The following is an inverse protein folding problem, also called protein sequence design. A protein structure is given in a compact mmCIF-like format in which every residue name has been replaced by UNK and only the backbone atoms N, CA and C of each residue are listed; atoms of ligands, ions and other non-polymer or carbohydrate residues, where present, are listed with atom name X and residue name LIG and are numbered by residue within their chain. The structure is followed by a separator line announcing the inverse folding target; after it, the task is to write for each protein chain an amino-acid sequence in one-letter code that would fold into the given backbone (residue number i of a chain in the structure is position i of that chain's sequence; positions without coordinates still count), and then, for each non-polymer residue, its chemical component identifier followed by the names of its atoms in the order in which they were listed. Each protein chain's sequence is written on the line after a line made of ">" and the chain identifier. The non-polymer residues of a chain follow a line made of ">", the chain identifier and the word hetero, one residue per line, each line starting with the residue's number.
data_IF_947301011955
#
_entry.id   IF_947301011955
#
_cell.length_a   1.000
_cell.length_b   1.000
_cell.length_c   1.000
_cell.angle_alpha   90.00
_cell.angle_beta   90.00
_cell.angle_gamma   90.00
#
_symmetry.space_group_name_H-M   'P 1'
#
loop_
_entity.id
_entity.type
_entity.pdbx_description
1 polymer ?
#
# COMPACT_ATOMS: atom_id res chain seq x y z
N UNK A 1 2.09 50.93 1.73
CA UNK A 1 0.62 51.16 1.36
C UNK A 1 0.55 49.67 0.73
N UNK A 2 -0.13 48.90 1.26
CA UNK A 2 -0.43 47.59 0.90
C UNK A 2 -0.61 46.81 -0.36
N UNK A 3 0.23 45.89 -1.01
CA UNK A 3 0.17 44.97 -1.91
C UNK A 3 1.23 43.93 -2.63
N UNK A 4 1.87 43.29 -1.54
CA UNK A 4 2.46 41.80 -2.33
C UNK A 4 2.65 40.72 -1.17
N UNK A 5 1.63 39.95 -1.47
CA UNK A 5 1.61 38.76 -0.28
C UNK A 5 0.40 37.66 -0.77
N UNK A 6 0.36 37.86 -1.83
CA UNK A 6 -0.48 36.35 -2.25
C UNK A 6 0.04 35.47 -3.44
N UNK A 7 1.48 35.93 -3.99
CA UNK A 7 1.69 35.06 -4.84
C UNK A 7 2.88 33.88 -4.48
N UNK A 8 2.97 33.42 -3.07
CA UNK A 8 4.17 32.67 -2.92
C UNK A 8 3.32 31.06 -2.35
N UNK A 9 1.81 31.66 -2.01
CA UNK A 9 1.38 29.84 -1.64
C UNK A 9 0.75 29.00 -2.67
N UNK A 10 0.89 29.52 -4.00
CA UNK A 10 0.22 28.73 -4.95
C UNK A 10 1.75 28.00 -5.86
N UNK A 11 3.14 27.80 -5.58
CA UNK A 11 4.12 27.48 -6.09
C UNK A 11 4.16 26.28 -4.97
N UNK A 12 3.91 26.16 -4.00
CA UNK A 12 4.28 24.81 -2.97
C UNK A 12 2.96 23.81 -2.90
N UNK A 13 1.76 24.05 -3.95
CA UNK A 13 1.39 22.69 -4.21
C UNK A 13 0.71 22.12 -5.03
N UNK A 14 2.26 22.52 -6.09
CA UNK A 14 2.63 21.67 -7.75
C UNK A 14 3.95 20.91 -7.18
N UNK A 15 4.26 21.14 -6.30
CA UNK A 15 5.68 19.81 -6.11
C UNK A 15 5.65 18.94 -5.23
N UNK A 16 4.01 19.17 -4.06
CA UNK A 16 3.81 17.86 -3.26
C UNK A 16 3.10 16.63 -4.04
N UNK A 17 2.70 17.08 -5.57
CA UNK A 17 1.54 15.84 -6.21
C UNK A 17 2.92 15.01 -7.34
N UNK A 18 3.53 15.03 -7.39
CA UNK A 18 4.33 14.12 -7.91
C UNK A 18 5.94 13.09 -7.30
N UNK A 19 5.62 13.17 -5.94
CA UNK A 19 6.32 12.49 -5.18
C UNK A 19 5.59 11.50 -4.74
N UNK A 20 4.26 11.09 -4.84
CA UNK A 20 3.27 10.11 -4.48
C UNK A 20 3.38 8.99 -5.77
N UNK A 21 4.05 8.79 -6.84
CA UNK A 21 4.11 7.75 -7.40
C UNK A 21 5.73 7.18 -7.87
N UNK A 22 6.31 7.03 -6.42
CA UNK A 22 7.73 6.35 -6.48
C UNK A 22 7.11 5.11 -5.15
N UNK A 23 6.93 3.79 -5.96
CA UNK A 23 6.67 2.93 -4.73
C UNK A 23 8.60 2.87 -4.48
N UNK A 24 9.17 2.89 -3.38
CA UNK A 24 10.13 2.37 -3.10
C UNK A 24 10.09 0.81 -3.19
N UNK A 25 10.77 0.15 -4.25
CA UNK A 25 11.05 -0.75 -4.43
C UNK A 25 12.09 -1.53 -3.39
N UNK A 26 12.74 -0.60 -2.10
CA UNK A 26 13.23 -0.83 -1.42
C UNK A 26 11.86 -0.02 0.21
N UNK A 27 10.71 -1.02 0.15
CA UNK A 27 10.58 -0.86 1.59
C UNK A 27 10.92 -2.12 2.37
N UNK A 28 11.97 -1.62 2.34
CA UNK A 28 13.46 -2.32 3.49
C UNK A 28 13.36 -0.97 4.08
N UNK A 29 12.11 -0.12 4.77
CA UNK A 29 11.70 0.35 5.78
C UNK A 29 12.24 -0.55 6.78
N UNK A 30 12.85 -0.95 7.13
CA UNK A 30 13.37 -2.19 8.40
C UNK A 30 12.04 -2.01 9.39
N UNK A 31 11.81 -2.83 9.75
CA UNK A 31 10.65 -3.12 10.72
C UNK A 31 11.13 -1.65 11.62
N UNK A 32 12.21 -1.23 12.00
CA UNK A 32 12.52 -0.42 12.63
C UNK A 32 12.25 1.03 12.82
N UNK A 33 12.04 1.56 11.18
CA UNK A 33 12.10 2.69 10.27
C UNK A 33 10.58 2.96 10.29
N UNK A 34 9.29 1.69 10.42
CA UNK A 34 8.14 1.95 10.50
C UNK A 34 7.80 2.25 12.09
N UNK A 35 9.07 1.43 12.81
CA UNK A 35 8.53 1.73 14.29
C UNK A 35 8.94 3.30 14.74
N UNK A 36 9.98 3.19 14.34
CA UNK A 36 10.19 5.43 14.38
C UNK A 36 9.19 6.21 13.93
N UNK A 37 8.81 5.70 13.09
CA UNK A 37 7.66 6.41 12.27
C UNK A 37 6.21 6.62 13.22
N UNK A 38 6.43 5.60 13.75
CA UNK A 38 4.89 5.55 15.00
C UNK A 38 5.08 5.36 15.99
N UNK A 39 6.35 5.34 16.60
CA UNK A 39 7.20 6.18 18.02
C UNK A 39 7.04 7.34 18.01
N UNK A 40 7.37 8.19 16.73
CA UNK A 40 7.17 9.71 16.60
C UNK A 40 6.18 10.32 16.63
N UNK A 41 4.83 9.95 15.68
CA UNK A 41 4.04 9.96 15.88
C UNK A 41 2.89 9.54 17.19
N UNK A 42 3.36 8.53 17.92
CA UNK A 42 2.36 8.50 19.34
C UNK A 42 3.45 9.09 20.49
N UNK A 43 4.62 9.60 20.33
CA UNK A 43 5.04 10.87 21.21
C UNK A 43 4.53 12.05 20.84
N UNK A 44 3.53 12.20 19.74
CA UNK A 44 3.02 13.52 19.73
C UNK A 44 1.12 13.22 20.60
N UNK A 45 0.55 12.34 20.70
CA UNK A 45 0.27 11.88 21.43
C UNK A 45 0.44 11.85 22.95
N UNK A 46 -0.09 12.36 23.76
CA UNK A 46 0.38 12.56 25.28
C UNK A 46 -0.28 11.14 25.83
N UNK A 47 -0.23 10.05 25.97
CA UNK A 47 -0.32 8.73 26.87
C UNK A 47 0.33 8.72 27.65
N UNK A 48 -0.79 8.78 28.96
CA UNK A 48 -0.07 8.92 30.36
C UNK A 48 0.24 7.74 30.88
N UNK A 49 1.08 7.09 31.71
CA UNK A 49 1.64 6.10 32.34
C UNK A 49 0.78 4.97 32.81
N UNK A 50 1.02 4.03 33.27
CA UNK A 50 0.10 2.81 33.55
C UNK A 50 -0.36 3.20 35.32
N UNK A 51 -1.74 3.20 35.04
CA UNK A 51 -2.11 2.82 36.86
C UNK A 51 -3.05 1.67 37.19
N UNK A 52 -2.70 1.25 38.24
CA UNK A 52 -2.58 0.04 38.78
C UNK A 52 -3.57 -1.37 39.36
N UNK A 53 -3.50 -2.13 39.33
CA UNK A 53 -3.85 -3.50 39.28
C UNK A 53 -4.83 -2.97 40.88
N UNK A 54 -6.40 -3.37 40.69
CA UNK A 54 -7.37 -3.38 41.37
C UNK A 54 -7.83 -4.52 41.29
N UNK A 55 -7.23 -5.40 42.29
CA UNK A 55 -8.20 -6.34 42.86
C UNK A 55 -9.30 -6.35 43.96
N UNK A 56 -10.76 -6.44 43.52
CA UNK A 56 -11.36 -7.50 45.10
C UNK A 56 -12.66 -7.50 44.07
N UNK A 57 -13.07 -8.92 44.28
CA UNK A 57 -13.96 -9.79 45.41
C UNK A 57 -15.50 -9.61 44.89
N UNK A 58 -16.24 -10.39 44.28
CA UNK A 58 -17.32 -11.22 44.73
C UNK A 58 -18.11 -10.75 45.58
N UNK A 59 -19.70 -10.47 44.98
CA UNK A 59 -20.99 -11.12 45.39
C UNK A 59 -21.89 -10.79 44.99
N UNK A 60 -22.74 -11.86 44.53
CA UNK A 60 -24.01 -12.23 44.98
C UNK A 60 -25.08 -10.92 44.82
N UNK A 61 -26.37 -11.18 44.41
CA UNK A 61 -27.41 -11.12 44.48
C UNK A 61 -28.63 -11.74 43.67
N UNK A 62 -29.25 -12.82 44.01
CA UNK A 62 -29.71 -13.32 44.07
C UNK A 62 -31.90 -12.68 43.26
N UNK A 63 -32.30 -13.28 42.45
CA UNK A 63 -33.57 -13.56 42.57
C UNK A 63 -35.09 -12.90 42.41
N UNK A 64 -35.38 -12.60 41.23
CA UNK A 64 -37.53 -12.97 41.44
C UNK A 64 -37.86 -13.40 39.95
N UNK A 65 -38.12 -14.50 39.41
CA UNK A 65 -38.62 -15.55 39.46
C UNK A 65 -40.55 -14.69 39.96
N UNK A 66 -41.12 -14.96 38.90
CA UNK A 66 -42.58 -14.95 38.68
C UNK A 66 -43.00 -15.44 37.48
N UNK A 67 -43.19 -16.96 37.36
CA UNK A 67 -44.76 -17.65 37.70
C UNK A 67 -45.69 -17.06 37.04
N UNK A 68 -46.42 -17.92 36.02
CA UNK A 68 -47.15 -18.79 35.82
C UNK A 68 -48.92 -18.00 36.01
N UNK A 69 -49.65 -18.01 34.98
CA UNK A 69 -50.51 -18.33 35.14
C UNK A 69 -51.56 -19.46 33.96
N UNK A 70 -51.57 -20.58 34.44
CA UNK A 70 -52.29 -21.47 33.79
C UNK A 70 -53.88 -21.66 33.79
N UNK A 71 -54.50 -21.36 32.86
CA UNK A 71 -56.55 -21.73 32.92
C UNK A 71 -56.36 -22.42 31.77
N UNK A 72 -56.83 -24.07 32.15
CA UNK A 72 -57.58 -24.75 31.69
C UNK A 72 -59.16 -24.02 31.82
N UNK A 73 -59.40 -24.61 31.13
CA UNK A 73 -61.31 -25.00 30.72
C UNK A 73 -62.26 -23.54 30.74
N UNK A 74 -62.46 -23.83 30.17
CA UNK A 74 -64.37 -24.32 29.91
C UNK A 74 -64.70 -24.60 28.54
N UNK A 75 -65.28 -25.91 28.72
CA UNK A 75 -66.27 -26.90 27.51
C UNK A 75 -67.55 -26.60 27.79
N UNK A 76 -67.78 -26.13 26.78
CA UNK A 76 -69.88 -26.79 26.83
C UNK A 76 -70.69 -25.27 26.50
N UNK A 77 -71.27 -25.25 25.55
CA UNK A 77 -72.65 -25.29 25.88
C UNK A 77 -73.52 -25.03 24.23
N UNK A 78 -74.01 -26.79 24.23
CA UNK A 78 -74.66 -26.55 22.77
C UNK A 78 -76.15 -25.88 22.10
N UNK A 79 -76.19 -25.98 21.22
CA UNK A 79 -77.40 -25.64 20.27
C UNK A 79 -77.95 -24.56 19.86
N UNK A 80 -77.84 -24.89 18.42
CA UNK A 80 -79.37 -24.30 17.81
C UNK A 80 -80.10 -23.61 17.80
N UNK A 81 -80.38 -22.89 16.30
CA UNK A 81 -81.56 -22.34 15.93
C UNK A 81 -81.41 -22.28 14.11
N UNK A 82 -81.66 -22.87 13.00
CA UNK A 82 -82.01 -22.66 11.69
C UNK A 82 -82.55 -21.88 11.68
N UNK A 83 -82.16 -20.70 10.46
CA UNK A 83 -82.97 -20.14 9.35
C UNK A 83 -82.11 -19.57 8.63
N UNK A 84 -82.38 -20.14 7.49
CA UNK A 84 -82.08 -19.67 6.00
C UNK A 84 -82.01 -18.06 5.93
N UNK A 85 -81.13 -17.18 4.89
CA UNK A 85 -81.20 -16.45 4.27
C UNK A 85 -80.28 -16.68 2.46
N UNK A 86 -80.64 -16.79 1.64
CA UNK A 86 -79.81 -16.73 0.96
C UNK A 86 -80.22 -14.61 0.72
N UNK A 87 -78.74 -14.70 0.42
CA UNK A 87 -78.34 -13.43 -0.21
C UNK A 87 -76.47 -13.04 -0.82
N UNK A 88 -76.98 -13.21 -2.05
CA UNK A 88 -76.18 -12.62 -3.23
C UNK A 88 -74.86 -12.07 -2.55
N UNK A 89 -74.02 -13.05 -3.39
CA UNK A 89 -72.25 -13.29 -3.31
C UNK A 89 -72.49 -12.09 -4.40
N UNK A 90 -72.12 -10.84 -3.78
CA UNK A 90 -71.58 -9.51 -4.60
C UNK A 90 -70.43 -8.96 -3.90
N UNK A 91 -69.81 -8.88 -2.61
CA UNK A 91 -69.02 -8.16 -1.82
C UNK A 91 -67.65 -9.50 -1.95
N UNK A 92 -67.40 -10.20 -1.76
CA UNK A 92 -66.29 -11.15 -2.37
C UNK A 92 -65.03 -10.44 -3.31
N UNK A 93 -65.84 -10.64 -4.32
CA UNK A 93 -64.65 -9.96 -5.59
C UNK A 93 -64.15 -8.29 -5.30
N UNK A 94 -64.70 -7.36 -4.67
CA UNK A 94 -63.88 -5.81 -4.21
C UNK A 94 -62.81 -5.86 -3.45
N UNK A 95 -62.89 -7.14 -2.24
CA UNK A 95 -62.37 -7.51 -1.00
C UNK A 95 -60.97 -7.90 -1.47
N UNK A 96 -60.93 -9.59 -2.45
CA UNK A 96 -60.17 -9.90 -3.09
C UNK A 96 -59.24 -9.39 -4.17
N UNK A 97 -59.37 -8.07 -5.04
CA UNK A 97 -59.09 -7.11 -5.47
C UNK A 97 -58.20 -5.84 -5.05
N UNK A 98 -58.99 -5.62 -3.75
CA UNK A 98 -58.42 -4.45 -3.01
C UNK A 98 -57.06 -5.10 -2.21
N UNK A 99 -57.33 -6.62 -1.79
CA UNK A 99 -55.96 -6.79 -0.78
C UNK A 99 -54.93 -7.45 -2.10
N UNK A 100 -55.24 -7.84 -2.98
CA UNK A 100 -54.50 -7.74 -4.48
C UNK A 100 -53.83 -6.52 -4.80
N UNK A 101 -54.33 -5.14 -4.85
CA UNK A 101 -53.91 -3.87 -4.72
C UNK A 101 -52.63 -3.95 -3.47
N UNK A 102 -53.23 -3.95 -2.20
CA UNK A 102 -52.64 -4.05 -1.05
C UNK A 102 -51.28 -4.57 -0.50
N UNK A 103 -51.22 -5.84 -1.53
CA UNK A 103 -49.89 -7.07 -1.68
C UNK A 103 -49.04 -6.40 -2.58
N UNK A 104 -49.63 -5.75 -3.83
CA UNK A 104 -48.41 -5.09 -4.42
C UNK A 104 -47.98 -4.15 -4.10
N UNK A 105 -48.73 -3.36 -3.68
CA UNK A 105 -48.21 -1.90 -3.07
C UNK A 105 -46.82 -2.11 -1.59
N UNK A 106 -47.49 -3.29 -0.80
CA UNK A 106 -46.46 -3.94 -0.04
C UNK A 106 -45.34 -4.11 -0.82
N UNK A 107 -45.45 -5.53 -1.61
CA UNK A 107 -44.92 -5.55 -2.22
C UNK A 107 -43.61 -3.97 -2.91
N UNK A 108 -44.30 -3.23 -3.67
CA UNK A 108 -43.43 -2.33 -4.00
C UNK A 108 -42.57 -1.67 -3.12
N UNK A 109 -42.90 -1.37 -2.26
CA UNK A 109 -42.68 -0.43 -0.74
C UNK A 109 -41.39 -1.30 -0.31
N UNK A 110 -41.45 -2.67 0.21
CA UNK A 110 -40.55 -3.78 0.51
C UNK A 110 -39.43 -3.62 -0.70
N UNK A 111 -39.78 -3.65 -1.72
CA UNK A 111 -38.77 -3.37 -2.73
C UNK A 111 -37.77 -2.62 -3.21
N UNK A 112 -38.24 -1.06 -2.66
CA UNK A 112 -37.92 0.06 -2.29
C UNK A 112 -36.95 0.28 -1.57
N UNK A 113 -37.28 -0.29 0.09
CA UNK A 113 -36.68 -0.74 1.26
C UNK A 113 -35.73 -1.55 0.70
N UNK A 114 -35.04 -2.50 -0.06
CA UNK A 114 -34.10 -3.54 -0.11
C UNK A 114 -33.21 -2.58 -1.27
N UNK A 115 -33.30 -1.32 -1.78
CA UNK A 115 -32.40 -0.79 -2.38
C UNK A 115 -31.22 0.34 -1.92
N UNK A 116 -31.69 0.08 -0.66
CA UNK A 116 -30.89 1.42 0.08
C UNK A 116 -30.08 1.31 1.30
N UNK A 117 -29.12 0.62 0.87
CA UNK A 117 -27.79 -0.12 1.54
C UNK A 117 -26.58 -0.40 0.82
N UNK A 118 -26.69 0.53 -0.35
CA UNK A 118 -25.41 0.85 -1.17
C UNK A 118 -24.55 2.10 -0.89
N UNK A 119 -22.91 1.97 -0.50
CA UNK A 119 -22.07 2.63 -0.91
C UNK A 119 -22.30 3.89 -1.79
N UNK A 120 -22.44 5.39 -1.55
CA UNK A 120 -22.02 6.22 -2.35
C UNK A 120 -21.49 5.63 -3.64
N UNK A 121 -21.95 6.36 -4.72
CA UNK A 121 -20.84 6.55 -5.88
C UNK A 121 -19.49 7.35 -5.85
N UNK A 122 -18.17 6.78 -5.62
CA UNK A 122 -17.14 7.18 -5.33
C UNK A 122 -16.44 7.33 -4.25
N UNK A 123 -17.04 6.39 -3.54
CA UNK A 123 -16.51 5.98 -1.93
C UNK A 123 -16.18 4.42 -2.24
N UNK A 124 -15.41 3.69 -1.25
CA UNK A 124 -15.21 2.56 -0.61
C UNK A 124 -15.51 2.14 1.38
N UNK A 125 -16.47 1.40 1.12
CA UNK A 125 -16.40 0.92 2.46
C UNK A 125 -16.19 -0.17 3.21
N UNK A 126 -15.28 -0.46 4.28
CA UNK A 126 -14.75 -1.75 4.69
C UNK A 126 -15.10 -1.65 5.87
N UNK A 127 -16.16 -2.41 6.49
CA UNK A 127 -16.44 -3.14 7.72
C UNK A 127 -15.84 -3.95 8.37
N UNK A 128 -15.92 -4.00 9.80
CA UNK A 128 -14.54 -5.27 10.03
C UNK A 128 -15.28 -6.06 11.27
N UNK A 129 -15.11 -6.90 11.69
CA UNK A 129 -15.41 -7.58 12.97
C UNK A 129 -14.28 -8.58 13.34
N UNK A 130 -13.59 -8.13 14.45
CA UNK A 130 -12.91 -9.27 15.31
C UNK A 130 -13.11 -10.28 16.46
N UNK A 131 -12.40 -11.01 16.26
CA UNK A 131 -12.37 -11.95 17.29
C UNK A 131 -11.69 -11.81 18.40
N UNK A 132 -11.22 -12.13 19.47
CA UNK A 132 -10.11 -11.98 20.41
C UNK A 132 -9.47 -10.12 20.66
N UNK A 133 -10.48 -9.54 20.24
CA UNK A 133 -9.69 -7.84 20.35
C UNK A 133 -11.33 -7.51 20.16
N UNK A 134 -11.11 -6.24 21.39
CA UNK A 134 -12.35 -5.57 21.83
C UNK A 134 -12.25 -3.85 21.52
N UNK A 135 -10.77 -3.70 21.68
CA UNK A 135 -10.50 -2.25 21.34
C UNK A 135 -8.90 -2.18 20.73
N UNK A 136 -9.12 -1.28 19.51
CA UNK A 136 -7.18 -1.14 18.96
C UNK A 136 -7.70 -0.25 17.87
N UNK A 137 -6.53 0.05 17.63
CA UNK A 137 -6.41 0.74 16.13
C UNK A 137 -5.49 0.40 15.03
N UNK A 138 -5.82 0.38 13.55
CA UNK A 138 -4.93 -0.02 12.83
C UNK A 138 -4.96 1.24 11.81
N UNK A 139 -3.51 0.78 11.02
CA UNK A 139 -2.62 1.96 10.41
C UNK A 139 -3.70 1.70 8.56
N UNK A 140 -4.41 2.38 8.05
CA UNK A 140 -3.96 2.42 6.34
C UNK A 140 -3.58 3.57 5.53
N UNK A 141 -3.03 3.02 4.59
CA UNK A 141 -2.57 3.65 3.61
C UNK A 141 -2.77 3.06 2.14
N UNK A 142 -1.99 3.72 0.87
CA UNK A 142 -2.54 3.18 0.05
C UNK A 142 -1.23 3.08 -0.77
N UNK A 143 -0.47 1.76 -1.45
CA UNK A 143 0.35 1.87 -2.57
C UNK A 143 0.43 1.95 -3.72
N UNK A 144 -0.82 2.65 -4.44
CA UNK A 144 -1.04 2.87 -5.96
C UNK A 144 -1.41 4.25 -5.76
N UNK A 145 -1.73 5.00 -4.82
CA UNK A 145 -2.52 6.45 -5.00
C UNK A 145 -3.41 6.48 -4.41
N UNK A 146 -4.28 5.75 -4.25
CA UNK A 146 -6.03 5.45 -3.74
C UNK A 146 -6.20 6.74 -2.46
N UNK A 147 -4.91 6.87 -1.43
CA UNK A 147 -5.24 7.39 -0.99
C UNK A 147 -3.67 8.56 -0.27
N UNK A 148 -3.77 9.47 0.44
CA UNK A 148 -3.04 10.53 0.77
C UNK A 148 -2.63 9.92 1.88
N UNK A 149 -1.31 9.70 2.21
CA UNK A 149 -0.85 9.77 3.35
C UNK A 149 -1.15 8.43 4.24
N UNK A 150 -1.64 8.52 5.67
CA UNK A 150 -1.88 7.29 6.55
C UNK A 150 -3.06 7.72 7.39
N UNK A 151 -4.06 7.12 7.60
CA UNK A 151 -5.29 7.01 8.06
C UNK A 151 -5.07 5.75 9.49
N UNK A 152 -6.27 6.35 10.52
CA UNK A 152 -6.17 5.04 11.21
C UNK A 152 -7.63 4.66 11.52
N UNK A 153 -7.82 3.48 11.34
CA UNK A 153 -9.41 2.81 11.88
C UNK A 153 -9.43 2.69 13.17
N UNK A 154 -10.21 3.08 13.82
CA UNK A 154 -10.58 2.41 15.76
C UNK A 154 -11.54 1.45 15.49
N UNK A 155 -10.80 0.52 16.56
CA UNK A 155 -12.07 -1.30 16.52
C UNK A 155 -12.29 -0.73 17.76
N UNK A 156 -13.89 -0.57 17.93
CA UNK A 156 -14.56 -0.35 19.28
C UNK A 156 -15.83 -1.55 19.35
N UNK A 157 -15.46 -2.54 20.38
CA UNK A 157 -16.37 -3.93 20.57
C UNK A 157 -16.01 -5.12 19.89
N UNK A 158 -14.83 -5.43 18.98
CA UNK A 158 -14.37 -5.94 18.40
C UNK A 158 -15.13 -5.74 16.39
N UNK A 159 -15.05 -4.46 16.19
CA UNK A 159 -16.18 -3.83 15.11
C UNK A 159 -15.19 -2.29 14.85
N UNK A 160 -15.43 -2.23 13.42
CA UNK A 160 -14.78 -1.09 12.76
C UNK A 160 -15.61 -0.75 11.67
N UNK A 161 -15.74 0.69 11.33
CA UNK A 161 -16.32 0.75 9.60
C UNK A 161 -15.23 2.50 9.34
N UNK A 162 -14.94 1.73 8.26
CA UNK A 162 -14.05 2.68 7.74
C UNK A 162 -14.77 3.27 6.34
N UNK A 163 -15.07 4.49 5.71
CA UNK A 163 -15.20 4.64 4.75
C UNK A 163 -14.42 5.74 4.37
N UNK A 164 -13.89 5.92 3.06
CA UNK A 164 -13.35 6.81 2.48
C UNK A 164 -13.71 6.95 0.53
N UNK A 165 -13.38 8.31 -0.03
CA UNK A 165 -13.80 8.89 -1.32
C UNK A 165 -12.64 7.16 -2.02
N UNK A 166 -13.04 6.90 -3.01
CA UNK A 166 -12.62 6.02 -4.00
C UNK A 166 -12.84 6.06 -5.57
N UNK A 167 -12.39 7.21 -5.89
CA UNK A 167 -12.69 7.22 -7.68
C UNK A 167 -12.30 6.49 -8.54
N UNK A 168 -10.91 5.95 -8.20
CA UNK A 168 -10.41 5.01 -9.35
C UNK A 168 -9.76 3.61 -8.16
N UNK A 169 -10.17 2.47 -8.65
CA UNK A 169 -9.93 1.42 -7.82
C UNK A 169 -8.69 1.19 -6.95
N UNK A 170 -8.26 0.82 -6.27
CA UNK A 170 -6.80 1.21 -5.10
C UNK A 170 -6.73 0.07 -4.68
N UNK A 171 -5.40 -0.06 -3.85
CA UNK A 171 -4.71 -1.25 -3.07
C UNK A 171 -4.63 -0.38 -1.58
N UNK A 172 -5.67 -0.67 -0.57
CA UNK A 172 -5.38 -0.44 0.68
C UNK A 172 -4.37 -1.63 1.57
N UNK A 173 -3.46 -1.18 2.19
CA UNK A 173 -2.45 -1.85 3.00
C UNK A 173 -3.23 -1.76 4.95
N UNK A 174 -3.88 -2.28 5.28
CA UNK A 174 -3.88 -2.44 6.62
C UNK A 174 -2.89 -2.93 7.68
N UNK A 175 -2.42 -2.29 7.95
CA UNK A 175 -1.24 -2.54 9.26
C UNK A 175 -1.84 -2.53 10.40
N UNK A 176 -1.54 -4.03 10.88
CA UNK A 176 -2.32 -4.17 12.09
C UNK A 176 -0.99 -3.54 13.43
N UNK A 177 -1.77 -4.03 14.85
CA UNK A 177 -0.89 -3.58 16.00
C UNK A 177 0.52 -4.52 15.95
N UNK A 178 0.60 -5.72 15.32
CA UNK A 178 1.66 -6.54 15.36
C UNK A 178 2.71 -6.22 14.01
N UNK A 179 2.40 -5.30 13.48
CA UNK A 179 3.13 -5.16 12.29
C UNK A 179 2.77 -5.53 10.94
N UNK A 180 2.16 -6.48 10.92
CA UNK A 180 1.60 -7.44 9.83
C UNK A 180 0.80 -6.59 9.05
N UNK A 181 0.63 -6.72 7.58
CA UNK A 181 0.51 -6.10 6.40
C UNK A 181 -0.39 -6.74 5.82
N UNK A 182 -1.71 -6.46 5.76
CA UNK A 182 -2.94 -7.17 4.79
C UNK A 182 -3.60 -6.40 3.56
N UNK A 183 -3.68 -6.59 2.29
CA UNK A 183 -4.39 -6.00 1.43
C UNK A 183 -5.75 -5.73 1.58
N UNK A 184 -6.53 -5.10 1.52
CA UNK A 184 -7.62 -4.74 0.60
C UNK A 184 -7.89 -4.18 -0.72
N UNK A 185 -8.59 -4.87 -1.80
CA UNK A 185 -8.82 -3.94 -2.68
C UNK A 185 -9.92 -2.96 -2.75
N UNK A 186 -10.02 -1.69 -2.62
CA UNK A 186 -10.72 -1.05 -3.03
C UNK A 186 -10.90 -0.74 -4.37
N UNK A 187 -12.80 -0.54 -4.30
CA UNK A 187 -13.10 -0.71 -5.79
C UNK A 187 -14.51 0.39 -5.80
N UNK A 188 -14.55 0.93 -6.31
CA UNK A 188 -15.45 2.21 -6.17
C UNK A 188 -17.03 2.24 -6.22
N UNK A 189 -17.71 2.34 -5.42
CA UNK A 189 -18.80 2.11 -4.88
C UNK A 189 -19.29 0.94 -4.29
N UNK A 190 -18.12 0.25 -3.88
CA UNK A 190 -18.39 -1.56 -3.11
C UNK A 190 -18.04 -0.98 -2.04
N UNK A 191 -18.39 -2.04 -0.67
CA UNK A 191 -18.32 -2.65 0.48
C UNK A 191 -17.82 -3.81 0.55
N UNK A 192 -17.17 -4.14 1.81
CA UNK A 192 -16.63 -5.20 1.74
C UNK A 192 -16.92 -5.21 3.11
N UNK A 193 -16.88 -6.82 3.82
CA UNK A 193 -16.43 -7.24 5.15
C UNK A 193 -15.29 -8.04 5.25
N UNK A 194 -14.49 -7.51 6.25
CA UNK A 194 -13.39 -8.43 6.91
C UNK A 194 -13.75 -8.78 8.37
N UNK A 195 -13.72 -10.45 8.64
CA UNK A 195 -13.93 -11.26 9.38
C UNK A 195 -12.23 -11.75 9.24
N UNK A 196 -11.84 -11.92 10.78
CA UNK A 196 -10.65 -12.00 11.54
C UNK A 196 -10.38 -12.65 13.13
N UNK A 197 -9.55 -13.45 13.77
CA UNK A 197 -9.33 -13.31 14.81
C UNK A 197 -7.87 -12.36 14.88
N UNK A 198 -7.60 -11.90 15.97
CA UNK A 198 -6.64 -11.21 16.18
C UNK A 198 -5.39 -11.91 16.54
N UNK A 199 -5.54 -13.20 17.21
CA UNK A 199 -4.44 -13.92 17.49
C UNK A 199 -3.95 -14.37 16.22
N UNK A 200 -4.84 -14.66 15.02
CA UNK A 200 -4.18 -15.73 13.46
C UNK A 200 -5.24 -14.27 12.45
N UNK A 201 -4.22 -13.19 12.40
CA UNK A 201 -4.44 -12.65 10.88
C UNK A 201 -4.48 -13.14 10.01
N UNK A 202 -3.40 -13.84 9.52
CA UNK A 202 -3.12 -14.55 8.38
C UNK A 202 -4.33 -15.43 8.01
N UNK A 203 -5.49 -15.47 9.16
CA UNK A 203 -6.31 -16.25 8.47
C UNK A 203 -7.91 -15.63 8.07
N UNK A 204 -7.85 -13.99 8.06
CA UNK A 204 -8.40 -13.29 7.88
C UNK A 204 -9.56 -13.48 6.29
N UNK A 205 -10.49 -13.19 6.86
CA UNK A 205 -11.46 -13.53 5.55
C UNK A 205 -11.62 -11.73 5.00
N UNK A 206 -11.99 -11.25 3.86
CA UNK A 206 -12.48 -10.38 2.93
C UNK A 206 -13.10 -10.87 1.99
N UNK A 207 -14.89 -10.55 2.12
CA UNK A 207 -15.62 -10.59 0.90
C UNK A 207 -16.31 -9.47 0.75
N UNK A 208 -17.06 -9.51 -0.49
CA UNK A 208 -18.09 -8.49 -0.75
C UNK A 208 -17.59 -7.99 -2.03
N UNK A 209 -15.95 -8.28 -2.66
CA UNK A 209 -15.71 -8.05 -4.09
C UNK A 209 -14.60 -9.39 -4.49
N UNK A 210 -15.09 -9.77 -5.96
CA UNK A 210 -14.44 -10.44 -6.18
C UNK A 210 -12.50 -10.72 -5.96
N UNK A 211 -11.93 -9.86 -6.16
CA UNK A 211 -10.32 -8.84 -5.91
C UNK A 211 -9.82 -9.55 -4.34
N UNK A 212 -10.84 -9.24 -3.34
CA UNK A 212 -10.99 -9.68 -2.09
C UNK A 212 -11.13 -11.06 -1.89
N UNK A 213 -12.09 -11.42 -2.36
CA UNK A 213 -12.13 -13.25 -2.42
C UNK A 213 -11.65 -13.77 -2.63
N UNK A 214 -10.68 -13.17 -4.27
CA UNK A 214 -9.36 -14.02 -4.67
C UNK A 214 -8.78 -13.99 -3.37
N UNK A 215 -8.01 -13.04 -2.77
CA UNK A 215 -6.85 -12.62 -2.17
C UNK A 215 -7.28 -13.38 -0.97
N UNK A 216 -8.22 -13.65 -0.43
CA UNK A 216 -8.79 -14.65 1.09
C UNK A 216 -8.57 -16.16 0.26
N UNK A 217 -9.19 -16.82 -0.63
CA UNK A 217 -8.72 -18.07 -1.55
C UNK A 217 -7.37 -18.18 -1.57
N UNK A 218 -6.38 -17.41 -2.14
CA UNK A 218 -5.16 -17.50 -1.85
C UNK A 218 -4.15 -17.28 -0.80
N UNK A 219 -4.51 -16.51 0.60
CA UNK A 219 -4.44 -16.69 1.91
C UNK A 219 -4.40 -18.15 2.30
N UNK A 220 -6.10 -18.44 2.15
CA UNK A 220 -6.17 -20.17 2.96
C UNK A 220 -5.64 -20.97 2.06
N UNK A 221 -4.48 -20.97 1.21
CA UNK A 221 -4.03 -21.86 -0.21
C UNK A 221 -2.52 -22.11 0.46
N UNK A 222 -2.25 -20.74 1.09
CA UNK A 222 -0.56 -20.72 1.82
C UNK A 222 -0.42 -20.75 2.95
N UNK A 223 -1.49 -21.47 3.79
CA UNK A 223 -1.52 -21.28 5.35
C UNK A 223 -0.72 -22.86 5.53
N UNK A 224 0.47 -22.60 6.68
CA UNK A 224 1.36 -23.81 6.66
C UNK A 224 1.97 -23.93 5.46
N UNK A 225 2.44 -23.44 5.02
CA UNK A 225 3.48 -23.14 3.61
C UNK A 225 4.80 -22.63 3.72
N UNK A 226 6.47 -23.24 3.32
CA UNK A 226 6.87 -22.55 3.95
C UNK A 226 7.62 -21.39 2.47
N UNK A 227 8.34 -20.34 3.27
CA UNK A 227 8.52 -19.43 1.93
C UNK A 227 8.76 -19.60 0.37
N UNK A 228 9.47 -20.56 0.04
CA UNK A 228 9.95 -21.22 -1.26
C UNK A 228 8.28 -21.69 -1.62
N UNK A 229 7.49 -22.48 -0.76
CA UNK A 229 6.13 -23.27 -1.40
C UNK A 229 5.17 -22.24 -1.61
N UNK A 230 5.31 -20.79 -0.55
CA UNK A 230 4.11 -19.58 -0.81
C UNK A 230 4.46 -19.07 -2.26
N UNK A 231 5.75 -19.16 -2.17
CA UNK A 231 6.21 -17.95 -3.77
C UNK A 231 5.74 -19.30 -4.75
N UNK A 232 5.95 -20.48 -4.64
CA UNK A 232 5.65 -21.20 -5.65
C UNK A 232 4.10 -21.11 -5.82
N UNK A 233 3.19 -21.14 -5.02
CA UNK A 233 1.93 -21.48 -5.14
C UNK A 233 1.37 -19.56 -5.57
N UNK A 234 2.29 -18.82 -5.22
CA UNK A 234 2.14 -17.34 -5.42
C UNK A 234 1.87 -17.40 -7.47
N UNK A 235 3.28 -18.25 -7.85
CA UNK A 235 3.40 -18.06 -9.28
C UNK A 235 2.30 -18.80 -9.96
N UNK A 236 1.62 -20.18 -9.60
CA UNK A 236 0.68 -20.47 -9.77
C UNK A 236 -0.63 -20.00 -10.04
N UNK A 237 -1.21 -19.24 -8.93
CA UNK A 237 -1.84 -18.65 -8.70
C UNK A 237 -1.98 -17.31 -9.76
N UNK A 238 -1.27 -16.84 -9.87
CA UNK A 238 -0.74 -15.16 -10.94
C UNK A 238 -1.30 -15.87 -11.81
N UNK A 239 -0.69 -16.96 -12.66
CA UNK A 239 -1.14 -17.59 -13.79
C UNK A 239 -2.40 -18.27 -14.03
N UNK A 240 -2.95 -18.47 -13.16
CA UNK A 240 -4.51 -18.57 -13.05
C UNK A 240 -5.24 -17.13 -13.15
N UNK A 241 -4.57 -16.55 -12.64
CA UNK A 241 -5.57 -15.24 -12.36
C UNK A 241 -4.98 -14.34 -13.01
N UNK A 242 -4.37 -13.92 -14.04
CA UNK A 242 -3.58 -13.22 -14.42
C UNK A 242 -4.27 -11.74 -14.96
N UNK A 243 -5.60 -11.99 -15.09
CA UNK A 243 -6.46 -10.47 -15.23
C UNK A 243 -7.26 -10.11 -13.99
N UNK A 244 -6.54 -10.49 -12.88
CA UNK A 244 -6.78 -9.97 -11.33
C UNK A 244 -5.85 -8.59 -10.88
N UNK A 245 -6.04 -7.70 -10.38
CA UNK A 245 -5.03 -6.79 -9.61
C UNK A 245 -4.45 -7.87 -8.69
N UNK A 246 -5.36 -8.56 -8.03
CA UNK A 246 -3.85 -9.35 -6.76
C UNK A 246 -2.98 -10.01 -7.18
N UNK A 247 -3.08 -10.71 -8.87
CA UNK A 247 -1.60 -11.10 -9.62
C UNK A 247 -0.87 -9.91 -9.63
N UNK A 248 -0.97 -8.56 -9.83
CA UNK A 248 0.40 -7.65 -9.41
C UNK A 248 1.06 -7.60 -8.22
N UNK A 249 -0.41 -7.49 -7.36
CA UNK A 249 0.02 -7.64 -5.92
C UNK A 249 0.92 -8.77 -5.35
N UNK A 250 0.94 -9.75 -6.40
CA UNK A 250 1.57 -11.51 -5.50
C UNK A 250 2.61 -10.48 -6.28
N UNK A 251 2.69 -10.41 -7.79
CA UNK A 251 4.13 -10.09 -8.11
C UNK A 251 5.32 -9.09 -7.29
N UNK A 252 4.76 -7.96 -7.02
CA UNK A 252 5.30 -7.30 -5.99
C UNK A 252 5.51 -8.01 -4.99
N UNK A 253 4.65 -8.75 -3.78
CA UNK A 253 5.12 -9.43 -3.47
C UNK A 253 6.29 -10.53 -2.97
N UNK A 254 5.84 -11.42 -3.91
CA UNK A 254 6.51 -12.40 -3.59
C UNK A 254 8.28 -12.69 -5.16
N UNK A 255 7.96 -11.82 -5.52
CA UNK A 255 9.75 -11.94 -6.64
C UNK A 255 9.96 -10.87 -6.51
N UNK A 256 9.52 -9.45 -6.23
CA UNK A 256 10.26 -8.62 -6.47
C UNK A 256 10.74 -7.42 -5.16
N UNK A 257 9.52 -7.46 -4.01
CA UNK A 257 10.03 -7.02 -2.82
C UNK A 257 10.38 -8.24 -1.58
N UNK A 258 11.36 -8.54 -2.13
CA UNK A 258 12.12 -9.72 -1.12
C UNK A 258 13.27 -9.87 -1.06
N UNK A 259 14.47 -10.28 -0.03
CA UNK A 259 15.09 -10.11 -0.11
C UNK A 259 16.79 -10.69 -0.94
N UNK A 260 15.90 -11.41 -1.91
CA UNK A 260 16.79 -12.25 -3.50
C UNK A 260 15.37 -11.51 -4.16
N UNK A 261 15.36 -10.31 -4.93
CA UNK A 261 14.22 -10.48 -6.04
C UNK A 261 14.67 -11.80 -7.23
N UNK A 262 13.32 -12.33 -7.64
CA UNK A 262 13.16 -12.93 -9.13
C UNK A 262 13.32 -11.85 -10.12
N UNK A 263 14.03 -10.46 -10.39
CA UNK A 263 13.52 -10.25 -11.67
C UNK A 263 13.55 -10.85 -12.89
N UNK A 264 13.82 -11.81 -13.42
CA UNK A 264 13.58 -12.58 -14.57
C UNK A 264 12.18 -13.01 -14.00
N UNK A 265 11.49 -14.19 -13.60
CA UNK A 265 10.65 -14.63 -12.93
C UNK A 265 9.73 -13.46 -13.11
N UNK A 266 9.48 -12.52 -12.20
CA UNK A 266 8.91 -11.14 -12.46
C UNK A 266 8.47 -10.52 -13.71
N UNK A 267 9.72 -10.46 -14.74
CA UNK A 267 9.27 -10.20 -15.84
C UNK A 267 8.63 -11.04 -16.85
N UNK A 268 8.62 -12.39 -16.62
CA UNK A 268 7.57 -13.47 -17.23
C UNK A 268 5.99 -13.18 -17.10
N UNK A 269 6.41 -13.26 -15.45
CA UNK A 269 5.28 -12.94 -15.21
C UNK A 269 4.51 -11.49 -15.47
N UNK A 270 4.86 -9.87 -15.31
CA UNK A 270 4.58 -9.11 -15.97
C UNK A 270 3.81 -8.88 -17.40
N UNK A 271 4.76 -9.57 -17.83
CA UNK A 271 4.18 -10.20 -19.57
C UNK A 271 3.27 -10.28 -19.91
N UNK A 272 2.84 -11.51 -18.74
CA UNK A 272 1.52 -12.20 -19.36
C UNK A 272 0.56 -11.36 -18.61
N UNK A 273 0.99 -10.73 -17.44
CA UNK A 273 -0.23 -9.77 -16.92
C UNK A 273 -0.56 -8.58 -17.88
N UNK A 274 0.20 -8.57 -19.12
CA UNK A 274 0.32 -7.45 -20.02
C UNK A 274 -0.50 -7.48 -21.00
N UNK A 275 -0.30 -8.76 -21.02
CA UNK A 275 -1.31 -9.11 -22.30
C UNK A 275 -2.53 -9.62 -22.17
N UNK A 276 -2.95 -9.56 -20.89
CA UNK A 276 -4.40 -10.33 -19.75
C UNK A 276 -4.99 -8.85 -19.61
N UNK A 277 -4.07 -8.00 -19.22
CA UNK A 277 -4.65 -6.21 -18.47
C UNK A 277 -3.95 -5.41 -19.34
N UNK A 278 -4.61 -5.21 -21.18
CA UNK A 278 -3.94 -4.30 -21.74
C UNK A 278 -3.81 -3.00 -21.27
N UNK A 279 -4.93 -2.57 -20.91
CA UNK A 279 -5.20 -1.41 -20.36
C UNK A 279 -4.56 -0.84 -18.82
N UNK A 280 -4.19 -2.04 -18.56
CA UNK A 280 -2.98 -1.51 -16.67
C UNK A 280 -1.80 -0.70 -16.89
N UNK A 281 -1.95 0.59 -17.03
CA UNK A 281 -0.66 1.76 -16.72
C UNK A 281 0.00 0.65 -15.89
N UNK A 282 -0.63 0.29 -14.77
CA UNK A 282 0.25 0.46 -13.37
C UNK A 282 1.60 -1.15 -13.77
N UNK A 283 1.04 -1.55 -14.84
CA UNK A 283 1.75 -3.38 -15.38
C UNK A 283 2.55 -3.23 -16.08
N UNK A 284 2.90 -2.17 -17.41
CA UNK A 284 3.80 -1.45 -18.10
C UNK A 284 4.75 -0.98 -17.59
N UNK A 285 4.13 0.23 -16.57
CA UNK A 285 5.21 0.90 -15.95
C UNK A 285 6.24 0.08 -14.73
N UNK A 286 5.51 -1.03 -14.24
CA UNK A 286 6.46 -2.01 -13.02
C UNK A 286 7.28 -2.44 -14.19
N UNK A 287 6.46 -3.31 -15.11
CA UNK A 287 7.60 -4.14 -16.03
C UNK A 287 8.43 -3.05 -16.66
N UNK A 288 8.73 -1.42 -17.06
CA UNK A 288 9.64 -1.17 -17.48
C UNK A 288 10.44 -0.98 -16.62
N UNK A 289 10.43 -0.77 -15.14
CA UNK A 289 11.06 -0.66 -14.09
C UNK A 289 11.83 -1.49 -14.10
N UNK A 290 11.29 -2.60 -13.55
CA UNK A 290 11.87 -3.96 -13.63
C UNK A 290 12.83 -4.84 -14.53
N UNK A 291 12.56 -3.93 -15.98
CA UNK A 291 13.81 -4.35 -16.80
C UNK A 291 14.95 -4.03 -17.37
N UNK A 292 15.06 -2.00 -16.47
CA UNK A 292 15.88 -1.82 -16.11
C UNK A 292 16.97 -2.31 -14.94
N UNK A 293 15.83 -2.62 -14.11
CA UNK A 293 16.47 -3.26 -12.90
C UNK A 293 17.16 -4.11 -12.87
N UNK A 294 17.10 -5.19 -13.78
CA UNK A 294 17.95 -6.29 -14.32
C UNK A 294 18.70 -6.17 -15.26
N UNK A 295 18.90 -5.38 -16.15
CA UNK A 295 19.86 -4.91 -16.94
C UNK A 295 21.50 -4.14 -16.06
N UNK A 296 20.64 -3.74 -15.42
CA UNK A 296 22.22 -2.88 -14.59
C UNK A 296 22.13 -3.71 -13.10
N UNK A 297 21.60 -5.09 -13.03
CA UNK A 297 22.10 -5.90 -11.75
C UNK A 297 23.34 -6.04 -11.62
N UNK A 298 23.18 -6.78 -10.17
CA UNK A 298 24.69 -7.39 -9.97
C UNK A 298 25.25 -7.89 -10.77
N UNK A 299 26.49 -8.28 -10.88
CA UNK A 299 26.92 -8.87 -12.16
C UNK A 299 27.04 -8.48 -13.36
N UNK A 300 26.20 -7.59 -13.71
CA UNK A 300 25.83 -7.19 -15.23
C UNK A 300 27.35 -6.42 -15.37
N UNK A 301 27.62 -5.88 -16.47
CA UNK A 301 28.47 -4.65 -17.08
C UNK A 301 27.33 -3.51 -17.19
N UNK A 302 28.07 -2.41 -16.31
CA UNK A 302 26.97 -0.90 -16.22
C UNK A 302 26.47 -0.84 -18.52
N UNK A 303 24.95 -0.66 -18.11
CA UNK A 303 24.59 0.10 -19.38
C UNK A 303 24.73 1.37 -19.77
N UNK A 304 25.46 1.53 -21.25
CA UNK A 304 26.09 2.69 -21.98
C UNK A 304 24.47 3.62 -21.58
N UNK A 305 25.17 4.88 -21.36
CA UNK A 305 24.83 6.53 -21.17
C UNK A 305 25.32 7.52 -21.25
N UNK A 306 24.87 8.62 -21.77
CA UNK A 306 25.37 9.83 -21.99
C UNK A 306 24.69 10.51 -21.44
N UNK A 307 25.07 11.63 -20.86
CA UNK A 307 24.39 12.87 -20.20
C UNK A 307 25.12 14.12 -19.73
N UNK A 308 24.34 14.83 -19.41
CA UNK A 308 25.04 16.32 -19.61
C UNK A 308 25.46 16.71 -17.72
N UNK A 309 26.87 17.54 -17.37
CA UNK A 309 26.81 17.47 -15.88
C UNK A 309 25.90 19.01 -15.93
N UNK A 310 26.29 19.55 -15.11
CA UNK A 310 25.90 20.85 -14.34
C UNK A 310 26.59 21.93 -15.13
N UNK A 311 27.44 21.92 -15.74
CA UNK A 311 28.86 22.71 -16.80
C UNK A 311 28.35 22.65 -18.02
N UNK A 312 27.94 21.85 -18.47
CA UNK A 312 27.27 21.41 -19.87
C UNK A 312 27.88 20.25 -20.63
N UNK A 313 29.06 19.94 -19.96
CA UNK A 313 30.10 19.00 -20.22
C UNK A 313 28.91 17.45 -20.57
N UNK A 314 29.64 16.83 -21.74
CA UNK A 314 28.78 15.55 -21.69
C UNK A 314 29.81 14.52 -20.87
N UNK A 315 29.18 13.74 -20.87
CA UNK A 315 29.19 12.64 -19.80
C UNK A 315 28.71 11.09 -20.07
N UNK A 316 30.10 10.11 -20.34
CA UNK A 316 29.28 8.87 -20.64
C UNK A 316 30.14 7.65 -19.79
N UNK A 317 28.97 6.70 -19.55
CA UNK A 317 28.99 5.55 -19.03
C UNK A 317 30.61 5.17 -19.17
N UNK A 318 31.11 5.23 -20.06
CA UNK A 318 32.71 4.90 -20.30
C UNK A 318 33.67 5.38 -19.76
N UNK A 319 33.22 6.63 -18.96
CA UNK A 319 34.36 7.25 -17.82
C UNK A 319 34.17 6.49 -16.52
N UNK A 320 32.95 5.88 -16.21
CA UNK A 320 32.81 5.36 -14.74
C UNK A 320 33.69 3.94 -15.34
N UNK A 321 33.30 3.00 -16.25
CA UNK A 321 33.61 1.77 -16.83
C UNK A 321 35.17 1.68 -17.09
N UNK A 322 35.96 2.96 -17.16
CA UNK A 322 37.75 2.67 -16.97
C UNK A 322 38.09 3.09 -15.75
N UNK A 323 37.39 3.06 -14.52
CA UNK A 323 38.42 3.06 -13.42
C UNK A 323 37.81 1.81 -12.72
N UNK A 324 38.90 1.67 -11.81
CA UNK A 324 38.93 0.41 -10.87
C UNK A 324 37.82 0.29 -10.30
N UNK A 325 37.08 1.27 -9.39
CA UNK A 325 35.79 1.29 -8.71
C UNK A 325 35.45 2.55 -8.89
N UNK A 326 34.16 2.79 -9.67
CA UNK A 326 33.43 3.86 -9.51
C UNK A 326 32.08 3.81 -8.94
N UNK A 327 31.27 4.88 -8.40
CA UNK A 327 29.87 5.32 -7.33
C UNK A 327 28.77 5.80 -8.43
N UNK A 328 28.06 5.63 -8.99
CA UNK A 328 26.93 6.45 -9.55
C UNK A 328 25.56 6.41 -7.97
N UNK A 329 24.93 7.68 -7.29
CA UNK A 329 24.39 8.42 -6.22
C UNK A 329 23.67 8.92 -6.75
N UNK A 330 22.22 8.95 -6.55
CA UNK A 330 21.45 9.94 -5.64
C UNK A 330 21.65 10.63 -5.23
N UNK A 331 20.96 12.03 -5.12
CA UNK A 331 20.90 12.74 -3.73
C UNK A 331 20.14 14.14 -4.06
N UNK A 332 20.57 15.29 -2.96
CA UNK A 332 19.16 16.31 -3.25
C UNK A 332 19.81 17.47 -1.93
N UNK A 333 19.58 18.75 -2.43
CA UNK A 333 19.92 19.69 -1.48
C UNK A 333 18.82 19.39 0.04
N UNK A 334 17.90 18.97 -0.18
CA UNK A 334 16.92 18.73 0.94
C UNK A 334 16.51 17.39 1.57
N UNK A 335 18.01 16.75 1.59
CA UNK A 335 17.77 15.19 1.91
C UNK A 335 19.13 15.39 2.67
N UNK A 336 19.67 15.64 3.84
CA UNK A 336 20.49 15.70 4.60
C UNK A 336 21.33 14.11 4.10
N UNK A 337 20.53 13.08 4.12
CA UNK A 337 21.32 11.73 4.85
C UNK A 337 22.14 11.57 3.13
N UNK A 338 21.24 11.90 2.17
CA UNK A 338 22.39 11.86 0.74
C UNK A 338 23.19 12.99 0.69
N UNK A 339 23.50 14.27 1.52
CA UNK A 339 24.28 15.08 1.19
C UNK A 339 25.63 14.58 2.70
N UNK A 340 25.39 13.73 3.36
CA UNK A 340 26.42 13.04 3.93
C UNK A 340 26.79 11.99 3.41
N UNK A 341 26.43 11.09 3.00
CA UNK A 341 26.74 10.24 1.70
C UNK A 341 27.60 10.69 1.14
N UNK A 342 27.48 12.19 0.43
CA UNK A 342 27.81 12.67 -0.80
C UNK A 342 29.39 13.26 0.09
N UNK A 343 29.27 13.79 1.30
CA UNK A 343 30.52 14.34 1.44
C UNK A 343 31.71 13.25 2.23
N UNK A 344 31.10 12.01 2.56
CA UNK A 344 31.51 11.06 2.96
C UNK A 344 32.27 10.13 1.90
N UNK A 345 32.03 10.21 0.52
CA UNK A 345 32.27 9.92 -1.03
C UNK A 345 33.64 10.18 -1.27
N UNK A 346 33.29 11.43 -0.79
CA UNK A 346 34.26 12.49 -1.00
C UNK A 346 35.67 12.75 -0.44
N UNK A 347 35.56 12.27 0.93
CA UNK A 347 36.80 11.85 1.63
C UNK A 347 37.60 10.33 1.52
N UNK A 348 36.43 9.69 0.55
CA UNK A 348 36.99 8.41 0.07
C UNK A 348 37.78 8.67 -1.21
N UNK A 349 37.30 9.20 -2.14
CA UNK A 349 37.91 10.06 -2.84
C UNK A 349 38.71 10.47 -2.73
N UNK A 350 39.34 11.24 -2.22
CA UNK A 350 40.48 12.05 -2.10
C UNK A 350 41.58 10.55 -1.55
N UNK A 351 41.32 9.47 -0.43
CA UNK A 351 42.13 9.11 0.04
C UNK A 351 42.64 7.91 -1.62
N UNK A 352 41.53 7.76 -2.24
CA UNK A 352 41.29 6.85 -3.25
C UNK A 352 42.67 7.00 -4.06
N UNK A 353 43.31 8.12 -4.08
CA UNK A 353 44.80 8.16 -4.96
C UNK A 353 43.91 7.76 -6.57
N UNK A 354 43.26 8.28 -6.91
CA UNK A 354 42.53 8.23 -8.47
C UNK A 354 41.90 6.71 -8.69
N UNK A 355 41.77 5.97 -7.56
CA UNK A 355 41.05 4.50 -8.30
C UNK A 355 39.97 4.77 -7.44
N UNK A 356 39.16 5.37 -7.25
CA UNK A 356 37.45 5.71 -6.95
C UNK A 356 37.22 7.03 -8.20
N UNK A 357 36.07 6.81 -9.06
CA UNK A 357 35.49 8.09 -9.37
C UNK A 357 34.16 7.52 -8.93
N UNK A 358 33.33 9.12 -9.31
CA UNK A 358 32.50 9.62 -8.43
C UNK A 358 31.07 9.91 -9.51
N UNK A 359 30.14 9.70 -9.64
CA UNK A 359 29.12 10.82 -10.61
C UNK A 359 28.03 10.66 -9.62
N UNK A 360 27.48 12.04 -9.36
CA UNK A 360 26.18 12.36 -8.41
C UNK A 360 25.16 12.35 -9.42
N UNK A 361 23.61 12.15 -9.24
CA UNK A 361 22.40 12.82 -10.32
C UNK A 361 21.77 13.41 -8.53
N UNK A 362 22.17 14.82 -9.01
CA UNK A 362 20.88 15.83 -7.93
C UNK A 362 19.24 15.77 -8.43
N UNK A 363 18.75 15.24 -7.76
CA UNK A 363 17.18 15.31 -8.07
C UNK A 363 16.51 16.64 -7.26
N UNK A 364 17.06 17.89 -7.36
CA UNK A 364 16.71 19.10 -7.07
C UNK A 364 15.92 19.53 -8.45
N UNK A 365 14.85 20.38 -8.21
CA UNK A 365 14.32 20.73 -9.50
C UNK A 365 14.74 22.13 -10.20
N UNK A 366 15.69 22.49 -9.10
CA UNK A 366 16.19 23.93 -9.44
C UNK A 366 17.66 23.67 -9.38
N UNK A 367 18.54 23.70 -10.73
CA UNK A 367 20.22 23.66 -10.99
C UNK A 367 20.61 24.45 -10.64
N UNK A 368 20.32 25.86 -10.19
CA UNK A 368 20.75 26.60 -9.21
C UNK A 368 21.26 25.95 -7.67
N UNK A 369 20.29 25.54 -7.10
CA UNK A 369 20.53 25.20 -5.39
C UNK A 369 21.66 23.88 -5.43
N UNK A 370 21.45 23.06 -6.77
CA UNK A 370 22.19 22.08 -7.14
C UNK A 370 23.64 22.48 -6.82
N UNK A 371 24.13 23.79 -7.77
CA UNK A 371 25.35 24.31 -8.03
C UNK A 371 26.00 24.73 -6.42
N UNK A 372 25.39 25.96 -6.15
CA UNK A 372 25.35 26.21 -4.75
C UNK A 372 25.76 25.40 -3.60
N UNK A 373 24.81 23.95 -3.53
CA UNK A 373 25.52 23.04 -2.17
C UNK A 373 26.88 22.36 -2.64
N UNK A 374 26.87 21.95 -4.70
CA UNK A 374 28.38 21.65 -5.04
C UNK A 374 29.39 22.70 -4.46
N UNK A 375 29.35 23.98 -4.68
CA UNK A 375 30.40 25.04 -4.22
C UNK A 375 30.41 25.10 -2.89
N UNK A 376 29.85 24.62 -2.31
CA UNK A 376 29.53 24.89 -1.12
C UNK A 376 30.23 23.45 -0.12
N UNK A 377 30.15 22.19 -0.17
CA UNK A 377 31.09 21.08 -0.40
C UNK A 377 31.98 20.70 -1.03
N UNK A 378 32.46 21.60 -2.09
CA UNK A 378 33.63 20.91 -3.11
C UNK A 378 33.25 20.29 -3.71
N UNK A 379 31.90 19.99 -4.50
CA UNK A 379 31.97 18.60 -5.16
C UNK A 379 32.90 19.37 -6.48
N UNK A 380 33.60 18.35 -7.62
CA UNK A 380 34.56 18.75 -7.84
C UNK A 380 34.67 17.38 -9.25
N UNK A 381 33.83 16.02 -8.79
CA UNK A 381 33.05 14.96 -10.01
C UNK A 381 31.80 15.71 -10.92
N UNK A 382 31.73 14.74 -11.56
CA UNK A 382 30.39 15.47 -12.67
C UNK A 382 29.46 14.84 -12.20
N UNK A 383 28.24 15.94 -11.35
CA UNK A 383 27.21 15.79 -11.62
C UNK A 383 26.15 16.77 -12.50
N UNK A 384 24.74 15.21 -12.51
CA UNK A 384 23.64 15.82 -13.40
C UNK A 384 22.57 16.19 -12.80
N UNK A 385 22.33 17.48 -12.96
CA UNK A 385 21.29 17.91 -12.48
C UNK A 385 20.41 18.74 -13.34
N UNK A 386 19.50 17.81 -14.21
CA UNK A 386 18.31 18.43 -15.57
C UNK A 386 17.42 19.37 -15.26
N UNK A 387 16.48 18.73 -13.61
CA UNK A 387 15.40 19.36 -13.42
C UNK A 387 14.24 17.96 -13.22
N UNK A 388 14.80 17.12 -14.08
CA UNK A 388 13.95 15.94 -14.50
C UNK A 388 13.47 15.20 -12.99
N UNK A 389 14.34 15.22 -11.84
CA UNK A 389 14.14 14.56 -10.54
C UNK A 389 14.91 12.67 -11.14
N UNK A 390 13.66 12.08 -10.81
CA UNK A 390 13.63 10.62 -10.75
C UNK A 390 12.94 10.13 -12.21
N UNK A 391 12.87 10.97 -12.83
CA UNK A 391 12.24 11.01 -14.67
C UNK A 391 13.43 11.24 -15.53
N UNK A 392 14.46 11.30 -14.92
CA UNK A 392 15.85 11.55 -15.98
C UNK A 392 15.89 10.04 -16.33
N UNK A 393 16.19 10.25 -17.83
CA UNK A 393 16.12 8.89 -18.99
C UNK A 393 17.27 7.78 -18.12
N UNK A 394 18.17 8.58 -17.64
CA UNK A 394 19.49 7.88 -17.41
C UNK A 394 19.17 7.37 -16.12
N UNK A 395 18.28 7.72 -15.10
CA UNK A 395 18.22 6.78 -13.56
C UNK A 395 17.36 6.08 -14.07
N UNK A 396 16.08 6.36 -14.93
CA UNK A 396 15.30 5.17 -15.66
C UNK A 396 16.06 4.06 -15.62
N UNK A 397 16.98 4.34 -16.80
CA UNK A 397 17.75 3.20 -17.54
C UNK A 397 18.83 2.40 -16.43
N UNK A 398 19.28 3.07 -15.65
CA UNK A 398 20.30 2.21 -14.52
C UNK A 398 19.25 1.54 -13.61
N UNK A 399 17.85 1.97 -13.27
CA UNK A 399 17.09 1.42 -12.22
C UNK A 399 17.19 2.03 -10.85
N UNK A 400 17.99 3.55 -10.77
CA UNK A 400 17.72 4.22 -9.41
C UNK A 400 16.46 4.67 -9.48
N UNK A 401 15.51 4.51 -8.58
CA UNK A 401 14.37 4.89 -8.70
C UNK A 401 14.04 5.51 -7.40
N UNK A 402 15.00 5.47 -6.43
CA UNK A 402 14.72 6.19 -5.00
C UNK A 402 15.96 7.19 -4.25
N UNK A 403 16.04 7.64 -3.28
CA UNK A 403 17.32 8.93 -2.99
C UNK A 403 16.91 9.07 -0.94
N UNK A 404 18.43 8.54 -0.55
CA UNK A 404 19.70 8.21 -1.54
C UNK A 404 19.33 6.74 -2.43
N UNK A 405 19.99 6.32 -2.91
CA UNK A 405 20.72 5.12 -3.93
C UNK A 405 21.74 5.26 -4.53
N UNK A 406 22.30 3.98 -4.83
CA UNK A 406 23.68 3.83 -5.69
C UNK A 406 23.92 2.21 -6.27
N UNK A 407 24.85 2.93 -7.45
CA UNK A 407 25.40 1.60 -7.83
C UNK A 407 26.93 1.68 -7.18
N UNK A 408 27.71 0.38 -7.07
CA UNK A 408 29.13 0.47 -7.42
C UNK A 408 29.46 -0.32 -8.35
N UNK A 409 30.74 0.14 -8.95
CA UNK A 409 30.98 -0.76 -9.95
C UNK A 409 32.37 -1.04 -9.40
N UNK A 410 33.09 -2.24 -9.97
CA UNK A 410 34.63 -2.76 -9.94
C UNK A 410 34.67 -3.39 -11.53
N UNK A 411 35.63 -2.60 -11.63
CA UNK A 411 36.57 -2.56 -13.42
C UNK A 411 35.09 -2.83 -14.44
N UNK A 412 34.02 -2.15 -14.23
CA UNK A 412 33.04 -1.64 -15.19
C UNK A 412 31.74 -2.65 -15.15
N UNK A 413 32.05 -3.87 -14.32
CA UNK A 413 31.30 -4.35 -13.67
C UNK A 413 30.15 -3.32 -12.56
N UNK A 414 28.91 -4.10 -12.67
CA UNK A 414 28.00 -3.45 -10.95
C UNK A 414 28.13 -4.98 -10.02
N UNK A 415 29.03 -4.42 -8.63
CA UNK A 415 29.20 -5.18 -7.75
C UNK A 415 27.71 -5.25 -6.60
N UNK A 416 27.69 -4.48 -6.47
CA UNK A 416 26.75 -3.59 -5.73
C UNK A 416 26.09 -2.75 -6.03
N UNK A 417 24.79 -2.41 -5.52
CA UNK A 417 23.58 -1.57 -5.24
C UNK A 417 22.67 -0.90 -3.93
N UNK A 418 22.10 -0.18 -4.14
CA UNK A 418 20.49 0.12 -3.70
C UNK A 418 21.50 -0.09 -1.97
N UNK A 419 22.31 -0.10 -1.30
CA UNK A 419 23.16 -0.05 -0.16
C UNK A 419 22.73 1.03 0.63
N UNK A 420 22.20 0.77 1.86
CA UNK A 420 22.45 1.69 2.97
C UNK A 420 23.74 2.50 3.40
N UNK A 421 23.70 3.04 3.86
CA UNK A 421 24.98 4.14 4.26
C UNK A 421 26.10 3.86 4.89
N UNK A 422 25.90 2.87 5.78
CA UNK A 422 26.77 2.07 6.33
C UNK A 422 27.68 0.72 5.56
N UNK A 423 26.96 -0.21 4.98
CA UNK A 423 26.81 -1.20 3.99
C UNK A 423 27.81 -0.34 3.02
N UNK A 424 27.09 0.96 1.91
CA UNK A 424 28.05 1.34 1.22
C UNK A 424 29.54 1.63 1.53
N UNK A 425 29.51 2.64 2.75
CA UNK A 425 31.16 2.69 2.69
C UNK A 425 32.07 1.48 3.03
N UNK A 426 31.11 0.35 4.32
CA UNK A 426 32.30 -0.92 4.35
C UNK A 426 31.84 -1.52 2.73
N UNK A 427 31.39 -1.61 1.74
CA UNK A 427 31.90 -2.09 0.59
C UNK A 427 33.10 -1.14 -0.02
N UNK A 428 32.96 0.02 0.07
CA UNK A 428 33.75 1.13 -0.56
C UNK A 428 35.44 0.51 0.04
N UNK A 429 34.85 0.86 1.53
CA UNK A 429 36.57 -0.13 2.00
C UNK A 429 37.12 -1.48 2.06
N UNK A 430 36.34 -2.02 1.46
CA UNK A 430 36.57 -3.52 0.67
C UNK A 430 37.66 -3.25 -0.70
N UNK A 431 37.00 -2.46 -1.78
CA UNK A 431 37.58 -2.05 -2.82
C UNK A 431 38.65 -1.12 -3.16
N UNK A 432 38.63 -0.72 -2.04
CA UNK A 432 39.67 0.75 -2.51
C UNK A 432 41.06 0.43 -1.40
N UNK A 433 41.12 -0.73 -0.76
CA UNK A 433 42.22 -1.46 -0.19
C UNK A 433 43.56 -1.92 -1.55
#
# INVERSE_FOLDING_TARGET
>A
MKKNGVFFLKSCKSIWWNQQFILPLHSQLSNAEIAQLVEHNLAKVGVAGPSPVFRSNSNVYHAAMVELVDTRDLKSLDQKWLCGFESRSRHSSLKIFLMKKFAYIIFLISSILLTSCGVSSGHFKLEGKFLNMNQGEFYVYSTDGGMEGVDTIKVVGGRFTYEMPCHDDCTLMIVFPNFSEQPIFAESGESVELKGDASHLKEMEVKGTKNNELMTKFRKSILGNTPPQEKKQAELFIEDNAKSVVSLFLIKKYFIATPQPDYKKALSLLTLLEKEQPKNIQVGKLKQQISSMKDAGVGTKLPTFTSYDTKGKLISSTELTSSPVAVIYTWATFNYDSQDIQRELKKRQRSSQGKLKLMGFCLDASKSNCEENMKRDSINWAVVCNGEMLEDKTLKKLGLTSMPDNIILQNGKITARGLNKQDLYNKLDQLLK
#
